data_IF_948359821461
#
_entry.id   IF_948359821461
#
_cell.length_a   1.000
_cell.length_b   1.000
_cell.length_c   1.000
_cell.angle_alpha   90.00
_cell.angle_beta   90.00
_cell.angle_gamma   90.00
#
_symmetry.space_group_name_H-M   'P 1'
#
loop_
_entity.id
_entity.type
_entity.pdbx_description
1 polymer ?
#
# COMPACT_ATOMS: atom_id res chain seq x y z
N UNK A 1 20.66 31.99 -0.25
CA UNK A 1 19.57 32.61 -0.10
C UNK A 1 18.52 32.72 0.27
N UNK A 2 17.74 32.86 1.43
CA UNK A 2 16.79 32.13 1.98
C UNK A 2 15.86 33.06 1.01
N UNK A 3 14.84 32.41 0.76
CA UNK A 3 13.31 33.20 -0.33
C UNK A 3 12.21 32.82 0.73
N UNK A 4 11.10 33.26 0.55
CA UNK A 4 10.10 32.96 1.36
C UNK A 4 9.20 32.08 0.52
N UNK A 5 9.32 31.07 0.75
CA UNK A 5 8.06 29.83 0.10
C UNK A 5 7.29 28.79 1.10
N UNK A 6 5.90 29.70 0.94
CA UNK A 6 4.84 29.11 2.33
C UNK A 6 4.45 27.65 1.10
N UNK A 7 4.80 27.56 0.54
CA UNK A 7 4.47 25.93 0.32
C UNK A 7 5.59 24.88 -0.16
N UNK A 8 6.82 25.46 0.06
CA UNK A 8 8.24 24.71 0.37
C UNK A 8 7.56 23.29 1.39
N UNK A 9 7.97 22.03 1.06
CA UNK A 9 7.64 20.49 1.76
C UNK A 9 6.28 20.19 1.40
N UNK A 10 5.09 21.39 1.44
CA UNK A 10 3.47 20.99 1.08
C UNK A 10 3.33 20.28 -0.32
N UNK A 11 4.28 20.81 -1.35
CA UNK A 11 3.91 20.58 -2.83
C UNK A 11 4.42 18.74 -3.13
N UNK A 12 5.69 18.79 -2.46
CA UNK A 12 6.29 17.85 -2.48
C UNK A 12 5.56 16.50 -1.61
N UNK A 13 4.94 16.45 -0.66
CA UNK A 13 4.30 15.80 0.19
C UNK A 13 2.84 15.36 -0.43
N UNK A 14 2.05 16.42 -0.61
CA UNK A 14 0.84 16.49 -1.68
C UNK A 14 1.12 15.25 -3.06
N UNK A 15 2.30 15.96 -3.67
CA UNK A 15 2.55 14.70 -4.98
C UNK A 15 2.40 13.45 -4.87
N UNK A 16 3.05 13.33 -3.49
CA UNK A 16 2.88 11.81 -2.74
C UNK A 16 1.81 11.24 -2.60
N UNK A 17 1.05 11.94 -2.10
CA UNK A 17 -0.38 11.76 -1.53
C UNK A 17 -1.22 11.57 -2.93
N UNK A 18 -1.43 12.35 -4.05
CA UNK A 18 -1.66 12.01 -5.17
C UNK A 18 -1.29 10.31 -5.84
N UNK A 19 -0.07 10.25 -5.60
CA UNK A 19 0.25 8.78 -6.37
C UNK A 19 0.30 7.71 -5.81
N UNK A 20 -0.63 7.97 -4.32
CA UNK A 20 -0.79 6.71 -3.40
C UNK A 20 -2.23 6.74 -4.04
N UNK A 21 -3.44 7.55 -4.01
CA UNK A 21 -4.64 8.12 -4.88
C UNK A 21 -4.79 7.61 -6.11
N UNK A 22 -3.68 7.22 -6.95
CA UNK A 22 -3.77 7.09 -8.56
C UNK A 22 -3.62 5.44 -8.39
N UNK A 23 -2.19 4.95 -7.71
CA UNK A 23 -2.30 3.57 -7.33
C UNK A 23 -3.61 2.52 -6.74
N UNK A 24 -4.10 3.46 -5.36
CA UNK A 24 -5.74 3.20 -5.14
C UNK A 24 -6.52 2.91 -6.21
N UNK A 25 -6.59 3.89 -7.32
CA UNK A 25 -7.48 4.38 -8.75
C UNK A 25 -7.50 3.17 -9.74
N UNK A 26 -5.77 2.56 -9.86
CA UNK A 26 -5.51 1.61 -10.68
C UNK A 26 -6.12 0.38 -9.90
N UNK A 27 -5.42 -0.03 -8.97
CA UNK A 27 -6.26 -1.10 -8.12
C UNK A 27 -7.43 -1.12 -8.01
N UNK A 28 -8.38 -0.80 -8.18
CA UNK A 28 -9.83 -0.38 -8.15
C UNK A 28 -10.59 -0.49 -9.54
N UNK A 29 -9.60 -0.21 -10.71
CA UNK A 29 -10.02 -0.59 -12.01
C UNK A 29 -9.73 -1.87 -12.48
N UNK A 30 -8.54 -2.25 -12.05
CA UNK A 30 -7.98 -3.78 -12.20
C UNK A 30 -8.78 -4.42 -11.14
N UNK A 31 -9.23 -4.39 -10.19
CA UNK A 31 -10.14 -5.47 -9.54
C UNK A 31 -11.91 -5.08 -9.80
N UNK A 32 -12.30 -4.02 -10.87
CA UNK A 32 -13.36 -4.40 -11.21
C UNK A 32 -13.00 -5.42 -12.89
N UNK A 33 -12.32 -4.85 -13.82
CA UNK A 33 -12.02 -6.09 -15.05
C UNK A 33 -12.17 -7.37 -14.32
N UNK A 34 -11.51 -7.64 -13.39
CA UNK A 34 -11.16 -9.12 -12.49
C UNK A 34 -12.79 -9.57 -12.73
N UNK A 35 -13.89 -8.96 -11.93
CA UNK A 35 -15.00 -9.19 -12.01
C UNK A 35 -15.98 -9.84 -12.91
N UNK A 36 -15.31 -8.88 -14.33
CA UNK A 36 -16.20 -9.67 -15.54
C UNK A 36 -15.15 -10.20 -16.67
N UNK A 37 -14.76 -10.89 -16.48
CA UNK A 37 -13.80 -12.05 -17.63
C UNK A 37 -14.54 -11.93 -18.76
N UNK A 38 -14.04 -12.08 -20.12
CA UNK A 38 -14.73 -11.89 -21.18
C UNK A 38 -14.54 -13.76 -22.19
N UNK A 39 -13.81 -14.12 -21.36
CA UNK A 39 -12.52 -15.67 -22.03
C UNK A 39 -14.56 -16.68 -21.01
N UNK A 40 -14.76 -17.60 -22.19
CA UNK A 40 -15.55 -18.86 -21.00
C UNK A 40 -14.45 -19.89 -20.99
N UNK A 41 -15.12 -20.55 -19.84
CA UNK A 41 -14.24 -21.60 -19.53
C UNK A 41 -14.23 -22.71 -20.38
N UNK A 42 -13.02 -23.21 -21.03
CA UNK A 42 -13.08 -24.29 -22.02
C UNK A 42 -12.81 -23.69 -23.47
N UNK A 43 -12.91 -22.60 -23.84
CA UNK A 43 -12.97 -21.69 -25.26
C UNK A 43 -11.42 -22.08 -25.19
N UNK A 44 -10.35 -21.77 -24.35
CA UNK A 44 -9.19 -21.78 -24.65
C UNK A 44 -7.99 -22.97 -23.86
N UNK A 45 -7.20 -22.88 -24.43
CA UNK A 45 -6.37 -23.93 -23.53
C UNK A 45 -5.05 -23.22 -22.22
N UNK A 46 -5.83 -21.80 -22.38
CA UNK A 46 -4.40 -21.13 -21.58
C UNK A 46 -5.19 -21.30 -20.09
N UNK A 47 -3.80 -21.60 -19.21
CA UNK A 47 -4.28 -21.40 -18.02
C UNK A 47 -3.61 -20.53 -17.16
N UNK A 48 -4.67 -20.26 -16.24
CA UNK A 48 -3.88 -18.65 -15.32
C UNK A 48 -4.98 -17.83 -15.23
N UNK A 49 -5.70 -18.07 -16.44
CA UNK A 49 -6.66 -16.85 -16.70
C UNK A 49 -8.43 -17.01 -16.15
N UNK A 50 -8.39 -15.73 -15.86
CA UNK A 50 -9.99 -15.79 -15.32
C UNK A 50 -10.88 -15.94 -16.38
N UNK A 51 -11.72 -16.64 -16.32
CA UNK A 51 -13.07 -17.31 -17.45
C UNK A 51 -14.49 -17.43 -16.03
N UNK A 52 -15.28 -17.33 -16.87
CA UNK A 52 -16.84 -17.26 -16.81
C UNK A 52 -17.38 -18.91 -17.66
N UNK A 53 -17.76 -19.79 -16.34
CA UNK A 53 -18.29 -21.06 -16.66
C UNK A 53 -19.84 -20.92 -16.46
N UNK A 54 -20.35 -20.94 -17.39
CA UNK A 54 -21.99 -21.54 -17.64
C UNK A 54 -22.33 -22.85 -16.72
N UNK A 55 -23.34 -23.18 -15.78
CA UNK A 55 -23.44 -24.51 -15.13
C UNK A 55 -25.06 -24.85 -15.09
N UNK A 56 -24.73 -26.13 -15.75
CA UNK A 56 -25.97 -26.82 -16.16
C UNK A 56 -26.77 -27.48 -15.48
N UNK A 57 -25.79 -28.22 -14.53
CA UNK A 57 -26.21 -29.06 -13.41
C UNK A 57 -24.39 -28.92 -12.21
N UNK A 58 -24.98 -29.37 -11.21
CA UNK A 58 -23.97 -29.71 -10.19
C UNK A 58 -24.34 -30.71 -9.36
N UNK A 59 -23.09 -31.38 -8.94
CA UNK A 59 -23.53 -32.35 -7.80
C UNK A 59 -23.75 -32.09 -6.43
N UNK A 60 -24.78 -32.48 -5.47
CA UNK A 60 -25.12 -31.68 -4.74
C UNK A 60 -24.09 -31.91 -3.41
N UNK A 61 -23.48 -32.47 -3.07
CA UNK A 61 -22.34 -32.94 -2.42
C UNK A 61 -20.90 -32.75 -2.83
N UNK A 62 -19.74 -32.17 -2.11
CA UNK A 62 -18.54 -31.62 -2.91
C UNK A 62 -18.32 -33.64 -3.16
N UNK A 63 -17.55 -33.67 -3.92
CA UNK A 63 -16.64 -35.09 -4.36
C UNK A 63 -15.25 -35.02 -3.58
N UNK A 64 -14.52 -34.18 -3.12
CA UNK A 64 -13.32 -34.47 -2.70
C UNK A 64 -12.72 -33.21 -1.59
N UNK A 65 -11.88 -32.83 -1.11
CA UNK A 65 -11.55 -31.93 -0.14
C UNK A 65 -10.25 -31.86 -0.27
N UNK A 66 -9.57 -30.58 -0.59
CA UNK A 66 -8.41 -30.11 -1.03
C UNK A 66 -7.45 -29.75 -0.04
N UNK A 67 -5.92 -29.82 0.29
CA UNK A 67 -5.44 -29.32 1.40
C UNK A 67 -5.72 -27.84 1.59
N UNK A 68 -6.05 -27.38 2.79
CA UNK A 68 -6.40 -25.79 2.80
C UNK A 68 -7.60 -25.79 3.23
N UNK A 69 -9.01 -26.12 3.45
CA UNK A 69 -9.89 -26.01 3.33
C UNK A 69 -10.88 -25.47 2.10
N UNK A 70 -10.16 -26.31 0.98
CA UNK A 70 -11.30 -26.05 0.01
C UNK A 70 -11.38 -27.65 -0.43
N UNK A 71 -12.89 -27.37 -0.91
CA UNK A 71 -13.94 -28.74 -1.50
C UNK A 71 -14.04 -28.80 -3.08
N UNK A 72 -13.79 -30.11 -4.01
CA UNK A 72 -14.20 -30.09 -5.34
C UNK A 72 -15.76 -30.17 -5.56
N UNK A 73 -16.28 -30.08 -6.25
CA UNK A 73 -17.41 -30.15 -7.00
C UNK A 73 -17.51 -30.79 -8.25
N UNK A 74 -18.11 -31.83 -9.16
CA UNK A 74 -18.13 -31.96 -10.22
C UNK A 74 -19.76 -30.60 -10.66
N UNK A 75 -19.16 -30.23 -11.75
CA UNK A 75 -20.42 -29.45 -12.33
C UNK A 75 -20.81 -29.69 -14.18
N UNK A 76 -21.78 -29.62 -14.74
CA UNK A 76 -21.77 -30.06 -15.90
C UNK A 76 -21.75 -28.30 -16.44
N UNK A 77 -20.71 -28.19 -17.48
CA UNK A 77 -20.70 -26.91 -17.90
C UNK A 77 -21.31 -26.74 -19.55
N UNK A 78 -21.78 -27.93 -20.21
CA UNK A 78 -22.46 -27.62 -21.31
C UNK A 78 -23.45 -29.12 -21.49
N UNK A 79 -24.42 -28.60 -22.32
CA UNK A 79 -25.37 -29.38 -22.67
C UNK A 79 -25.04 -30.33 -23.87
N UNK A 80 -23.80 -30.03 -24.78
CA UNK A 80 -23.69 -30.55 -26.25
C UNK A 80 -23.38 -32.47 -25.93
N UNK A 81 -24.24 -32.65 -26.61
CA UNK A 81 -24.23 -34.37 -26.80
C UNK A 81 -24.61 -35.08 -25.17
N UNK A 82 -23.83 -35.68 -24.88
CA UNK A 82 -24.40 -36.25 -23.06
C UNK A 82 -23.89 -35.20 -22.36
N UNK A 83 -23.69 -34.24 -22.66
CA UNK A 83 -23.01 -33.39 -22.02
C UNK A 83 -21.47 -33.14 -21.29
N UNK A 84 -21.25 -32.41 -21.00
CA UNK A 84 -19.76 -32.20 -20.73
C UNK A 84 -19.73 -31.39 -19.61
N UNK A 85 -18.72 -31.85 -18.34
CA UNK A 85 -18.11 -31.94 -16.77
C UNK A 85 -17.06 -31.61 -16.90
N UNK A 86 -16.90 -30.59 -16.05
CA UNK A 86 -15.87 -30.63 -15.20
C UNK A 86 -15.74 -29.95 -13.71
N UNK A 87 -14.25 -29.98 -13.33
CA UNK A 87 -14.03 -29.91 -11.86
C UNK A 87 -14.23 -28.45 -11.29
N UNK A 88 -15.09 -28.10 -10.06
CA UNK A 88 -14.67 -26.76 -9.61
C UNK A 88 -14.26 -26.80 -8.24
N UNK A 89 -13.14 -26.29 -8.43
CA UNK A 89 -12.48 -25.67 -6.58
C UNK A 89 -13.26 -24.47 -5.67
N UNK A 90 -13.66 -24.79 -4.67
CA UNK A 90 -13.84 -23.83 -4.00
C UNK A 90 -13.79 -23.66 -2.65
N UNK A 91 -13.93 -22.43 -1.60
CA UNK A 91 -13.95 -22.81 -0.25
C UNK A 91 -15.44 -23.73 0.27
N UNK A 92 -14.95 -24.42 1.62
CA UNK A 92 -15.94 -24.47 2.51
C UNK A 92 -16.95 -23.43 2.28
N UNK A 93 -18.49 -23.95 1.88
CA UNK A 93 -19.33 -22.62 2.11
C UNK A 93 -19.42 -21.48 0.98
N UNK A 94 -18.46 -21.93 0.14
CA UNK A 94 -18.57 -20.61 -1.25
C UNK A 94 -20.25 -20.16 -1.45
N UNK A 95 -20.18 -19.25 -1.31
CA UNK A 95 -21.63 -18.23 -1.67
C UNK A 95 -22.15 -18.72 -2.82
N UNK A 96 -21.21 -18.82 -4.10
CA UNK A 96 -21.37 -18.88 -5.39
C UNK A 96 -22.19 -19.88 -5.48
N UNK A 97 -21.25 -21.27 -5.21
CA UNK A 97 -21.60 -22.64 -5.06
C UNK A 97 -23.13 -22.74 -4.28
N UNK A 98 -23.41 -22.76 -2.79
CA UNK A 98 -24.70 -22.80 -2.17
C UNK A 98 -25.51 -21.95 -3.20
N UNK A 99 -25.68 -20.90 -3.90
CA UNK A 99 -27.02 -20.22 -4.96
C UNK A 99 -27.02 -21.60 -5.84
N UNK A 100 -26.10 -22.42 -6.61
CA UNK A 100 -26.21 -23.28 -7.33
C UNK A 100 -26.83 -24.26 -6.89
N UNK A 101 -26.74 -24.85 -6.03
CA UNK A 101 -27.18 -25.93 -5.22
C UNK A 101 -28.78 -25.54 -4.75
N UNK A 102 -28.87 -24.34 -4.12
CA UNK A 102 -30.29 -23.90 -4.05
C UNK A 102 -31.08 -23.72 -5.65
N UNK A 103 -30.98 -23.77 -6.29
CA UNK A 103 -31.09 -23.70 -7.54
C UNK A 103 -31.14 -24.88 -8.76
N UNK A 104 -30.25 -25.97 -7.88
CA UNK A 104 -29.83 -26.77 -8.87
C UNK A 104 -31.10 -27.39 -9.79
N UNK A 105 -32.32 -27.67 -9.59
CA UNK A 105 -33.13 -28.39 -10.16
C UNK A 105 -33.89 -27.40 -11.34
N UNK A 106 -33.32 -26.11 -11.07
CA UNK A 106 -33.86 -24.84 -12.53
C UNK A 106 -32.68 -25.36 -13.54
N UNK A 107 -31.12 -25.02 -13.24
CA UNK A 107 -30.06 -25.24 -13.42
C UNK A 107 -30.32 -25.85 -14.89
N UNK A 108 -30.80 -26.69 -15.44
CA UNK A 108 -31.34 -27.12 -16.88
C UNK A 108 -31.45 -25.97 -17.21
N UNK A 109 -32.47 -25.19 -17.20
CA UNK A 109 -33.32 -24.56 -17.90
C UNK A 109 -33.10 -23.06 -17.86
N UNK A 110 -32.61 -22.87 -16.68
CA UNK A 110 -31.59 -21.53 -16.16
C UNK A 110 -30.43 -21.58 -15.46
N UNK A 111 -29.44 -21.79 -16.72
CA UNK A 111 -27.88 -21.84 -15.91
C UNK A 111 -27.26 -20.85 -15.27
N UNK A 112 -26.52 -21.55 -13.90
CA UNK A 112 -25.70 -20.86 -13.89
C UNK A 112 -24.73 -20.36 -13.91
N UNK A 113 -23.71 -19.03 -13.56
CA UNK A 113 -22.65 -18.85 -13.75
C UNK A 113 -21.61 -18.51 -12.86
N UNK A 114 -20.07 -19.46 -12.69
CA UNK A 114 -19.52 -19.23 -12.01
C UNK A 114 -18.09 -18.20 -12.77
N UNK A 115 -17.36 -17.71 -12.29
CA UNK A 115 -16.42 -16.90 -12.27
C UNK A 115 -15.31 -17.43 -11.58
N UNK A 116 -14.49 -17.76 -12.19
CA UNK A 116 -13.17 -18.28 -11.53
C UNK A 116 -11.96 -17.95 -12.37
N UNK A 117 -10.40 -18.75 -11.86
CA UNK A 117 -9.68 -18.76 -12.41
C UNK A 117 -9.51 -20.33 -13.16
N UNK A 118 -9.10 -20.13 -14.40
CA UNK A 118 -9.10 -21.98 -15.21
C UNK A 118 -7.33 -22.34 -14.80
N UNK A 119 -7.15 -23.35 -14.30
CA UNK A 119 -6.10 -24.06 -13.83
C UNK A 119 -6.14 -25.48 -14.14
N UNK A 120 -4.49 -25.78 -14.69
CA UNK A 120 -4.03 -27.11 -15.11
C UNK A 120 -3.88 -28.02 -13.76
N UNK A 121 -4.40 -29.15 -13.57
CA UNK A 121 -3.83 -30.11 -12.76
C UNK A 121 -2.65 -30.76 -12.40
N UNK A 122 -2.02 -30.94 -11.61
CA UNK A 122 -1.03 -30.93 -11.24
C UNK A 122 -0.36 -32.21 -11.65
N UNK A 123 0.43 -32.53 -12.18
CA UNK A 123 0.67 -34.28 -12.88
C UNK A 123 2.01 -34.36 -12.85
N UNK A 124 2.50 -36.02 -12.38
CA UNK A 124 3.94 -36.26 -11.92
C UNK A 124 5.17 -35.78 -13.45
N UNK A 125 4.08 -35.51 -14.41
CA UNK A 125 4.87 -35.39 -15.85
C UNK A 125 4.85 -33.09 -15.41
N UNK A 126 4.33 -32.69 -15.00
CA UNK A 126 4.04 -31.34 -15.09
C UNK A 126 4.28 -30.50 -14.03
N UNK A 127 4.90 -31.42 -12.81
CA UNK A 127 5.32 -30.87 -11.71
C UNK A 127 6.07 -29.45 -11.36
N UNK A 128 7.08 -29.32 -12.47
CA UNK A 128 8.45 -28.47 -12.23
C UNK A 128 7.67 -27.19 -13.08
N UNK A 129 6.73 -27.41 -14.12
CA UNK A 129 6.27 -26.33 -15.50
C UNK A 129 4.86 -25.30 -14.95
N UNK A 130 4.25 -25.95 -13.65
CA UNK A 130 3.07 -25.45 -13.61
C UNK A 130 2.93 -24.18 -12.69
N UNK A 131 1.82 -23.53 -12.45
CA UNK A 131 2.16 -22.29 -11.73
C UNK A 131 1.75 -22.91 -10.16
N UNK A 132 2.37 -21.78 -9.76
CA UNK A 132 2.43 -21.95 -8.15
C UNK A 132 1.23 -22.38 -6.99
N UNK A 133 -0.11 -22.36 -7.81
CA UNK A 133 -1.39 -21.78 -7.43
C UNK A 133 -2.15 -23.01 -7.69
N UNK A 134 -1.87 -24.01 -8.42
CA UNK A 134 -2.46 -25.25 -8.53
C UNK A 134 -2.84 -26.12 -7.58
N UNK A 135 -3.69 -26.60 -6.79
CA UNK A 135 -3.89 -27.48 -5.76
C UNK A 135 -4.28 -29.18 -5.83
N UNK A 136 -5.32 -28.83 -7.27
CA UNK A 136 -5.62 -30.30 -7.51
C UNK A 136 -4.13 -31.55 -8.29
N UNK A 137 -4.53 -32.46 -7.44
CA UNK A 137 -2.95 -33.54 -8.27
C UNK A 137 -3.62 -34.53 -8.45
N UNK A 138 -3.22 -35.24 -9.96
CA UNK A 138 -3.85 -36.13 -10.44
C UNK A 138 -5.16 -36.34 -11.00
N UNK A 139 -6.14 -35.51 -11.59
CA UNK A 139 -7.10 -35.09 -11.42
C UNK A 139 -8.12 -36.14 -12.26
N UNK A 140 -7.17 -36.98 -12.86
CA UNK A 140 -7.62 -38.47 -13.83
C UNK A 140 -7.74 -39.06 -12.79
N UNK A 141 -6.65 -39.64 -11.60
CA UNK A 141 -6.92 -40.61 -10.90
C UNK A 141 -7.83 -40.46 -9.80
N UNK A 142 -8.22 -39.40 -9.45
CA UNK A 142 -9.31 -38.89 -8.34
C UNK A 142 -10.18 -38.89 -9.45
N UNK A 143 -10.65 -38.66 -10.59
CA UNK A 143 -12.13 -38.77 -10.91
C UNK A 143 -12.18 -40.49 -11.31
N UNK A 144 -11.15 -40.92 -11.76
CA UNK A 144 -11.03 -42.36 -11.83
C UNK A 144 -11.51 -43.49 -10.41
N UNK A 145 -11.46 -42.91 -9.04
CA UNK A 145 -11.34 -43.44 -8.74
C UNK A 145 -13.18 -43.30 -7.56
N UNK A 146 -13.56 -41.88 -7.86
CA UNK A 146 -15.00 -41.73 -7.38
C UNK A 146 -16.40 -42.25 -8.43
N UNK A 147 -15.68 -41.98 -9.99
CA UNK A 147 -17.06 -42.37 -10.65
C UNK A 147 -17.12 -43.97 -11.43
N UNK A 148 -17.78 -44.53 -11.92
CA UNK A 148 -17.82 -45.36 -12.47
C UNK A 148 -17.26 -45.53 -13.85
N UNK A 149 -16.34 -45.95 -14.00
CA UNK A 149 -15.42 -46.06 -15.79
C UNK A 149 -16.84 -45.84 -17.07
N UNK A 150 -17.75 -46.68 -16.77
CA UNK A 150 -18.65 -46.31 -17.96
C UNK A 150 -20.09 -45.39 -18.03
N UNK A 151 -19.61 -44.09 -16.48
CA UNK A 151 -20.79 -43.37 -16.47
C UNK A 151 -20.40 -42.03 -17.59
N UNK A 152 -21.55 -41.71 -17.72
CA UNK A 152 -21.79 -40.63 -18.78
C UNK A 152 -20.88 -39.39 -18.21
N UNK A 153 -20.72 -39.45 -16.55
CA UNK A 153 -20.45 -38.18 -16.01
C UNK A 153 -18.57 -38.50 -16.51
N UNK A 154 -17.85 -40.05 -16.47
CA UNK A 154 -16.97 -39.74 -16.29
C UNK A 154 -16.06 -39.97 -17.57
N UNK A 155 -16.93 -40.15 -18.60
CA UNK A 155 -16.71 -40.55 -20.16
C UNK A 155 -16.35 -38.92 -20.90
N UNK A 156 -17.27 -37.89 -20.22
CA UNK A 156 -17.06 -36.86 -20.80
C UNK A 156 -16.70 -35.46 -19.71
N UNK A 157 -16.00 -36.03 -18.58
CA UNK A 157 -15.18 -35.21 -17.69
C UNK A 157 -14.21 -34.27 -19.09
N UNK A 158 -14.00 -33.34 -18.30
CA UNK A 158 -12.57 -32.41 -18.49
C UNK A 158 -12.00 -32.39 -17.62
N UNK A 159 -11.11 -33.51 -17.64
CA UNK A 159 -9.66 -33.60 -16.72
C UNK A 159 -8.20 -32.81 -16.89
N UNK A 160 -8.44 -31.95 -18.13
CA UNK A 160 -7.26 -31.53 -18.49
C UNK A 160 -6.49 -30.14 -17.44
N UNK A 161 -8.45 -29.10 -17.49
CA UNK A 161 -7.94 -27.90 -16.97
C UNK A 161 -9.69 -28.45 -15.47
N UNK A 162 -9.45 -27.77 -14.94
CA UNK A 162 -10.65 -27.33 -13.67
C UNK A 162 -10.89 -26.19 -13.54
N UNK A 163 -11.41 -25.29 -12.54
CA UNK A 163 -12.11 -23.69 -12.14
C UNK A 163 -11.64 -23.96 -10.80
N UNK A 164 -10.94 -22.71 -10.60
CA UNK A 164 -10.80 -22.51 -8.91
C UNK A 164 -11.47 -21.30 -8.77
N UNK A 165 -12.42 -21.22 -7.80
CA UNK A 165 -13.02 -20.04 -7.17
C UNK A 165 -11.99 -19.94 -6.14
N UNK A 166 -10.98 -20.82 -5.27
CA UNK A 166 -10.63 -20.05 -4.51
C UNK A 166 -9.44 -18.83 -4.79
N UNK A 167 -8.80 -19.20 -5.91
CA UNK A 167 -7.79 -18.85 -6.11
C UNK A 167 -8.32 -17.31 -7.08
N UNK A 168 -9.53 -17.34 -7.80
CA UNK A 168 -10.19 -16.19 -7.80
C UNK A 168 -10.48 -15.53 -6.64
N UNK A 169 -11.12 -15.97 -5.86
CA UNK A 169 -11.29 -14.82 -4.76
C UNK A 169 -10.04 -14.33 -3.92
N UNK A 170 -8.89 -15.01 -3.51
CA UNK A 170 -7.60 -14.60 -3.10
C UNK A 170 -7.35 -13.44 -4.05
N UNK A 171 -7.30 -13.64 -5.45
CA UNK A 171 -7.02 -12.22 -6.24
C UNK A 171 -7.69 -10.91 -6.15
N UNK A 172 -9.05 -11.51 -6.02
CA UNK A 172 -9.89 -10.16 -5.49
C UNK A 172 -9.55 -9.22 -3.99
N UNK A 173 -9.58 -10.66 -3.49
CA UNK A 173 -9.05 -9.68 -1.98
C UNK A 173 -7.99 -8.82 -2.06
N UNK A 174 -7.01 -8.65 -2.72
CA UNK A 174 -5.61 -8.63 -3.39
C UNK A 174 -5.98 -7.24 -3.78
N UNK A 175 -6.75 -7.08 -5.04
CA UNK A 175 -7.07 -5.58 -5.48
C UNK A 175 -8.04 -4.37 -4.21
N UNK A 176 -8.94 -5.15 -3.34
CA UNK A 176 -9.74 -4.50 -2.16
C UNK A 176 -8.13 -4.26 -1.37
N UNK A 177 -7.49 -4.58 -1.00
CA UNK A 177 -6.63 -4.59 0.40
C UNK A 177 -5.31 -3.46 -0.81
N UNK A 178 -5.29 -3.27 -1.91
CA UNK A 178 -4.71 -2.60 -2.57
C UNK A 178 -5.13 -0.76 -2.35
N UNK A 179 -6.65 -1.19 -2.63
CA UNK A 179 -7.51 0.04 -2.60
C UNK A 179 -7.66 0.38 -1.21
N UNK A 180 -7.78 -0.19 0.01
CA UNK A 180 -7.60 0.26 1.77
C UNK A 180 -5.83 0.74 1.86
N UNK A 181 -4.97 0.24 1.50
CA UNK A 181 -4.04 0.64 1.97
C UNK A 181 -3.23 2.23 1.12
N UNK A 182 -3.82 1.58 0.30
CA UNK A 182 -3.36 3.14 -0.46
C UNK A 182 -3.98 4.11 -0.99
N UNK A 183 -5.31 3.90 -0.47
CA UNK A 183 -6.11 5.32 -0.36
C UNK A 183 -5.76 5.94 1.01
N UNK A 184 -5.62 4.69 2.65
CA UNK A 184 -5.41 5.22 3.43
C UNK A 184 -3.56 5.81 3.73
N UNK A 185 -2.87 5.49 3.00
CA UNK A 185 -1.47 5.88 2.95
C UNK A 185 -1.54 7.47 2.71
N UNK A 186 -2.76 7.55 1.16
CA UNK A 186 -2.68 8.61 0.24
C UNK A 186 -3.15 9.47 1.58
N UNK A 187 -4.49 9.62 2.12
CA UNK A 187 -5.39 10.44 3.23
C UNK A 187 -3.75 10.79 4.37
N UNK A 188 -3.36 9.98 4.90
CA UNK A 188 -2.32 10.48 5.90
C UNK A 188 -1.20 11.10 5.75
N UNK A 189 -0.77 11.01 4.52
CA UNK A 189 0.42 12.01 3.45
C UNK A 189 -0.61 13.29 3.42
N UNK A 190 -1.96 13.42 2.90
CA UNK A 190 -2.59 14.80 2.25
C UNK A 190 -2.89 15.26 3.87
N UNK A 191 -2.78 14.82 4.95
CA UNK A 191 -3.34 15.59 6.14
C UNK A 191 -2.07 16.22 6.56
N UNK A 192 -0.55 15.05 6.45
CA UNK A 192 0.68 15.69 6.98
C UNK A 192 1.09 17.14 5.80
N UNK A 193 0.80 16.80 4.44
CA UNK A 193 1.14 18.04 3.69
C UNK A 193 0.07 19.78 4.19
N UNK A 194 -1.18 19.22 4.37
CA UNK A 194 -1.65 20.55 5.26
C UNK A 194 -1.05 21.03 6.49
N UNK A 195 -0.44 19.65 7.70
CA UNK A 195 0.38 20.06 8.75
C UNK A 195 1.34 20.66 8.58
N UNK A 196 2.14 20.48 7.49
CA UNK A 196 3.36 21.24 7.14
C UNK A 196 3.08 22.79 6.33
N UNK A 197 2.23 22.86 5.78
CA UNK A 197 2.10 24.32 5.29
C UNK A 197 1.45 24.96 6.55
N UNK A 198 0.33 24.54 7.21
CA UNK A 198 0.37 25.72 8.30
C UNK A 198 1.18 25.76 8.68
N UNK A 199 2.07 24.86 9.92
CA UNK A 199 3.31 24.91 10.78
C UNK A 199 4.05 26.54 9.52
N UNK A 200 4.41 26.33 8.67
CA UNK A 200 5.04 26.52 7.74
C UNK A 200 5.05 28.24 7.36
N UNK A 201 3.20 28.97 7.44
CA UNK A 201 2.44 29.72 7.55
C UNK A 201 2.30 30.41 8.73
N UNK A 202 2.32 29.36 9.76
CA UNK A 202 2.19 30.66 10.88
C UNK A 202 3.40 30.85 11.78
N UNK A 203 4.81 29.74 11.12
CA UNK A 203 6.42 30.91 11.24
C UNK A 203 6.24 31.55 10.39
N UNK A 204 6.12 31.60 9.48
CA UNK A 204 5.98 33.19 8.71
C UNK A 204 5.27 34.46 9.90
N UNK A 205 3.80 34.24 9.76
CA UNK A 205 3.34 35.28 10.72
C UNK A 205 3.79 35.40 11.86
N UNK A 206 4.57 34.85 12.74
CA UNK A 206 5.37 34.54 13.84
C UNK A 206 6.70 36.00 14.08
N UNK A 207 7.42 34.82 13.32
CA UNK A 207 8.48 36.27 11.98
C UNK A 207 8.28 37.65 12.04
N UNK A 208 7.34 38.03 10.70
CA UNK A 208 6.60 39.19 10.69
C UNK A 208 6.23 40.05 12.00
N UNK A 209 5.01 39.13 12.82
CA UNK A 209 4.89 39.83 13.81
C UNK A 209 6.03 40.94 14.94
N UNK A 210 7.52 39.89 15.20
CA UNK A 210 8.14 39.75 15.92
C UNK A 210 9.36 40.75 15.03
N UNK A 211 9.21 40.78 13.90
CA UNK A 211 10.82 41.05 13.09
C UNK A 211 10.09 41.89 11.89
N UNK A 212 8.91 42.90 11.88
CA UNK A 212 8.55 43.19 10.63
C UNK A 212 9.17 43.61 9.71
N UNK A 213 10.53 44.05 9.77
CA UNK A 213 11.83 44.27 8.95
C UNK A 213 12.03 42.93 7.63
N UNK A 214 11.49 41.88 8.21
CA UNK A 214 11.35 41.14 7.45
C UNK A 214 10.61 40.69 6.74
N UNK A 215 9.70 41.75 6.59
CA UNK A 215 8.68 41.61 5.51
C UNK A 215 8.88 41.85 4.28
N UNK A 216 8.92 40.44 3.19
CA UNK A 216 9.33 41.14 1.93
C UNK A 216 10.56 41.32 1.95
N UNK A 217 11.06 40.92 2.56
CA UNK A 217 12.96 40.81 2.63
C UNK A 217 13.46 40.06 3.40
N UNK A 218 13.52 38.93 3.12
CA UNK A 218 14.39 37.78 4.02
C UNK A 218 16.00 37.46 3.62
N UNK A 219 16.06 38.59 2.30
CA UNK A 219 17.42 38.61 2.04
C UNK A 219 18.62 39.26 2.96
N UNK A 220 17.52 39.72 4.01
CA UNK A 220 18.27 40.53 4.99
C UNK A 220 18.77 39.75 6.23
N UNK A 221 18.58 38.38 6.19
CA UNK A 221 19.02 37.05 7.33
C UNK A 221 20.20 36.84 6.30
N UNK A 222 20.25 37.09 5.01
CA UNK A 222 22.03 36.66 4.76
C UNK A 222 23.30 37.79 5.49
N UNK A 223 22.74 38.75 5.77
CA UNK A 223 23.64 39.65 6.57
C UNK A 223 23.77 40.06 8.07
N UNK A 224 22.14 39.83 8.15
CA UNK A 224 21.61 39.94 9.81
C UNK A 224 21.75 39.11 10.50
N UNK A 225 21.66 37.65 9.98
CA UNK A 225 21.72 37.06 10.95
C UNK A 225 23.18 36.64 11.67
N UNK A 226 22.69 35.75 12.94
CA UNK A 226 24.17 35.77 13.70
C UNK A 226 24.87 34.49 13.48
N UNK A 227 24.52 33.27 13.03
CA UNK A 227 24.09 32.49 12.33
C UNK A 227 23.85 32.29 11.10
N UNK A 228 24.57 31.87 10.32
CA UNK A 228 23.47 31.35 8.78
C UNK A 228 24.13 30.18 8.01
N UNK A 229 24.11 28.51 8.24
CA UNK A 229 24.26 28.01 7.48
C UNK A 229 23.46 27.54 5.93
N UNK A 230 23.69 27.79 4.89
CA UNK A 230 23.24 27.52 3.62
C UNK A 230 22.64 25.91 3.59
N UNK A 231 23.61 25.28 3.30
CA UNK A 231 23.88 24.00 3.56
C UNK A 231 23.18 23.04 4.37
N UNK A 232 22.98 23.22 5.54
CA UNK A 232 22.06 22.93 6.56
C UNK A 232 20.71 23.56 6.75
N UNK A 233 20.24 24.47 5.75
CA UNK A 233 19.35 25.40 6.06
C UNK A 233 18.80 26.00 7.43
N UNK A 234 19.98 26.25 8.18
CA UNK A 234 19.54 26.78 9.25
C UNK A 234 20.33 28.29 9.70
N UNK A 235 19.42 29.19 10.18
CA UNK A 235 19.59 30.39 10.63
C UNK A 235 19.41 30.51 12.26
N UNK A 236 20.33 31.46 12.89
CA UNK A 236 20.01 32.12 14.06
C UNK A 236 19.72 33.67 13.81
N UNK A 237 18.63 34.13 14.23
CA UNK A 237 18.07 35.62 14.08
C UNK A 237 17.64 35.95 14.91
N UNK A 238 18.16 36.61 15.91
CA UNK A 238 17.99 37.85 17.15
C UNK A 238 17.45 35.69 18.14
N UNK A 239 16.25 35.97 18.56
CA UNK A 239 16.05 34.95 19.60
C UNK A 239 15.10 33.71 19.05
N UNK A 240 15.30 33.49 17.85
CA UNK A 240 14.70 32.38 16.40
C UNK A 240 15.56 31.63 16.03
N UNK A 241 15.25 30.25 16.39
CA UNK A 241 16.00 29.51 15.63
C UNK A 241 15.38 28.92 14.35
N UNK A 242 15.72 29.35 12.81
CA UNK A 242 14.63 28.72 11.86
C UNK A 242 15.67 28.18 10.94
N UNK A 243 14.51 26.96 10.78
CA UNK A 243 15.14 26.29 9.84
C UNK A 243 14.20 26.08 8.45
N UNK A 244 14.58 25.57 7.09
CA UNK A 244 13.99 25.81 5.97
C UNK A 244 13.83 24.81 5.20
N UNK A 245 14.54 23.43 5.24
CA UNK A 245 14.97 22.43 4.58
C UNK A 245 13.33 21.56 3.98
N UNK A 246 12.65 21.04 5.21
CA UNK A 246 11.14 20.54 4.50
C UNK A 246 10.19 21.69 4.99
N UNK A 247 10.28 22.77 4.62
CA UNK A 247 9.13 23.88 4.91
C UNK A 247 9.94 25.01 5.63
N UNK A 248 9.05 25.77 5.96
CA UNK A 248 10.29 27.46 7.21
C UNK A 248 9.48 26.61 8.14
N UNK A 249 10.46 26.24 9.40
CA UNK A 249 9.72 26.61 11.20
C UNK A 249 10.77 27.75 11.53
N UNK A 250 9.66 28.20 12.66
CA UNK A 250 10.60 29.25 12.96
C UNK A 250 10.56 28.56 14.66
N UNK A 251 11.31 28.64 15.79
CA UNK A 251 11.51 28.38 17.01
C UNK A 251 11.73 29.53 18.29
N UNK A 252 11.42 29.73 19.06
CA UNK A 252 11.88 31.50 19.89
C UNK A 252 12.58 30.42 21.10
N UNK A 253 13.77 30.57 21.10
CA UNK A 253 14.75 29.97 21.71
C UNK A 253 14.53 30.44 23.40
N UNK A 254 13.86 31.48 23.49
CA UNK A 254 13.10 31.98 24.93
C UNK A 254 12.55 31.14 25.59
N UNK A 255 11.91 30.75 24.88
CA UNK A 255 10.73 29.02 25.71
C UNK A 255 11.50 27.82 25.69
N UNK A 256 12.78 27.64 24.88
CA UNK A 256 13.38 26.29 24.79
C UNK A 256 13.88 26.24 26.56
N UNK A 257 13.72 25.14 26.79
CA UNK A 257 14.72 24.08 28.11
C UNK A 257 15.82 23.52 28.45
N UNK A 258 15.72 22.65 27.09
CA UNK A 258 16.66 21.92 26.62
C UNK A 258 16.52 21.63 25.19
N UNK A 259 17.67 21.63 24.09
CA UNK A 259 18.25 21.47 23.04
C UNK A 259 19.38 20.60 22.86
N UNK A 260 18.81 19.48 21.72
CA UNK A 260 19.84 18.44 21.35
C UNK A 260 20.16 18.10 19.73
N UNK A 261 21.33 17.91 18.98
CA UNK A 261 20.78 17.72 17.90
C UNK A 261 21.28 16.01 18.19
N UNK A 262 19.93 14.78 16.76
CA UNK A 262 19.83 13.79 16.96
C UNK A 262 20.10 13.25 15.07
N UNK A 263 20.68 12.61 15.19
CA UNK A 263 21.10 12.18 13.32
C UNK A 263 20.56 10.17 14.10
N UNK A 264 19.06 10.32 12.94
CA UNK A 264 18.56 9.02 12.98
C UNK A 264 18.78 8.58 12.15
N UNK A 265 19.53 6.90 11.56
CA UNK A 265 19.72 6.37 10.10
C UNK A 265 18.24 5.69 10.08
N UNK A 266 18.02 5.68 8.77
CA UNK A 266 16.63 4.83 8.69
C UNK A 266 16.75 3.64 7.42
N UNK A 267 18.23 3.82 6.83
CA UNK A 267 18.53 2.66 5.82
C UNK A 267 20.11 3.47 5.89
N UNK A 268 21.15 2.56 5.59
CA UNK A 268 22.66 2.45 5.51
C UNK A 268 23.05 3.97 4.43
N UNK A 269 21.64 4.24 3.59
CA UNK A 269 21.91 5.69 2.76
C UNK A 269 21.27 6.65 3.78
N UNK A 270 20.62 6.69 4.16
CA UNK A 270 19.50 7.95 4.96
C UNK A 270 19.71 7.91 6.35
N UNK A 271 20.19 9.44 6.14
CA UNK A 271 20.51 10.12 7.39
C UNK A 271 19.77 10.82 7.73
N UNK A 272 19.08 10.90 8.53
CA UNK A 272 17.99 12.49 8.98
C UNK A 272 18.32 13.00 10.08
N UNK A 273 18.74 14.70 10.31
CA UNK A 273 19.56 15.40 10.85
C UNK A 273 18.27 15.88 11.56
N UNK A 274 18.11 16.58 13.05
CA UNK A 274 16.83 17.35 13.60
C UNK A 274 17.68 17.91 14.74
N UNK A 275 17.24 19.18 14.97
CA UNK A 275 17.39 19.51 16.69
C UNK A 275 16.23 19.10 17.03
N UNK A 276 16.41 18.14 18.34
CA UNK A 276 15.24 18.33 19.57
C UNK A 276 15.60 18.95 20.76
N UNK A 277 14.26 19.40 20.70
CA UNK A 277 14.19 20.61 22.05
C UNK A 277 12.86 19.90 23.10
N UNK A 278 13.17 20.28 23.86
CA UNK A 278 11.71 20.65 24.66
C UNK A 278 11.70 22.29 25.12
N UNK A 279 10.77 22.39 25.94
CA UNK A 279 10.12 24.01 26.32
C UNK A 279 9.92 23.64 27.41
N UNK A 280 10.01 25.25 28.32
CA UNK A 280 10.04 25.30 29.46
C UNK A 280 8.82 25.38 30.03
N UNK A 281 7.36 25.32 29.55
CA UNK A 281 6.30 24.94 30.16
C UNK A 281 5.56 23.37 29.19
N UNK A 282 7.14 22.18 29.05
CA UNK A 282 6.10 21.10 28.47
C UNK A 282 6.90 19.95 28.53
N UNK A 283 7.17 18.83 28.90
CA UNK A 283 8.17 17.75 28.68
C UNK A 283 8.03 16.92 27.79
N UNK A 284 7.15 17.41 26.54
CA UNK A 284 6.90 17.15 25.17
C UNK A 284 8.53 17.58 24.50
N UNK A 285 8.49 16.28 23.79
CA UNK A 285 9.86 16.63 22.51
C UNK A 285 9.39 17.16 21.40
N UNK A 286 9.50 18.20 20.98
CA UNK A 286 9.96 18.54 19.50
C UNK A 286 11.00 18.30 18.42
N UNK A 287 10.53 18.52 17.35
CA UNK A 287 11.68 18.36 16.29
C UNK A 287 11.83 19.65 15.06
N UNK A 288 12.68 20.09 14.76
CA UNK A 288 13.45 20.71 13.71
C UNK A 288 14.01 20.11 12.82
N UNK A 289 13.70 19.47 11.69
CA UNK A 289 14.18 18.78 10.87
C UNK A 289 15.22 19.92 9.97
N UNK A 290 16.95 19.31 9.80
CA UNK A 290 17.68 19.83 8.98
C UNK A 290 18.31 19.33 7.82
N UNK A 291 18.87 19.63 6.94
CA UNK A 291 19.72 19.27 5.88
C UNK A 291 21.09 18.19 5.98
N UNK A 292 20.80 17.12 5.29
CA UNK A 292 21.56 16.33 5.61
C UNK A 292 23.06 16.47 5.04
N UNK A 293 24.26 16.97 5.41
CA UNK A 293 25.37 17.27 4.69
C UNK A 293 26.64 16.33 5.45
N UNK A 294 27.73 15.66 4.97
CA UNK A 294 28.57 14.96 4.87
C UNK A 294 29.16 15.20 6.18
N UNK A 295 29.20 16.34 6.64
CA UNK A 295 29.94 17.55 8.17
C UNK A 295 28.71 17.69 9.02
N UNK A 296 27.43 17.57 9.56
CA UNK A 296 26.29 18.53 9.57
C UNK A 296 27.02 19.01 11.39
N UNK A 297 27.82 18.24 12.04
CA UNK A 297 28.60 18.45 13.31
C UNK A 297 29.19 19.68 13.41
N UNK A 298 30.33 19.34 12.24
CA UNK A 298 31.50 20.87 12.14
C UNK A 298 30.66 22.15 11.67
N UNK A 299 29.72 21.87 10.70
CA UNK A 299 28.78 22.96 10.33
C UNK A 299 28.28 23.57 11.66
N UNK A 300 27.43 23.02 12.65
CA UNK A 300 26.75 23.54 13.52
C UNK A 300 27.97 23.66 14.74
N UNK A 301 29.53 23.55 14.73
CA UNK A 301 29.87 24.00 15.59
C UNK A 301 29.96 25.56 15.84
N UNK A 302 30.24 26.51 15.11
CA UNK A 302 29.66 27.93 15.57
C UNK A 302 28.33 28.06 15.96
N UNK A 303 27.40 27.63 15.81
CA UNK A 303 26.00 27.58 16.71
C UNK A 303 26.10 27.19 17.73
N UNK A 304 26.53 26.15 18.13
CA UNK A 304 26.63 26.05 19.59
C UNK A 304 27.86 26.15 20.37
N UNK A 305 28.48 27.31 19.66
CA UNK A 305 29.21 28.23 20.57
C UNK A 305 28.61 29.80 21.07
N UNK A 306 27.82 29.82 19.80
CA UNK A 306 26.85 30.78 20.32
C UNK A 306 25.54 31.29 21.16
N UNK A 307 24.89 29.18 21.26
CA UNK A 307 23.89 29.33 21.76
C UNK A 307 24.14 29.67 23.70
N UNK A 308 25.19 29.13 24.20
CA UNK A 308 25.52 28.54 25.24
C UNK A 308 25.84 30.65 25.73
N UNK A 309 25.99 31.46 24.97
CA UNK A 309 26.64 32.71 25.35
C UNK A 309 25.35 33.74 25.26
N UNK A 310 24.30 33.40 24.31
CA UNK A 310 23.15 33.93 24.00
C UNK A 310 21.96 33.54 25.05
N UNK A 311 21.74 32.13 25.39
CA UNK A 311 20.82 31.73 25.72
C UNK A 311 21.26 30.43 27.03
N UNK A 312 21.87 31.29 27.76
CA UNK A 312 22.96 30.84 29.03
C UNK A 312 21.45 29.97 29.78
N UNK A 313 19.98 29.77 29.69
CA UNK A 313 19.42 29.49 30.36
C UNK A 313 18.99 27.71 30.02
N UNK A 314 19.62 27.28 27.99
CA UNK A 314 19.24 26.60 27.88
C UNK A 314 20.19 25.23 27.96
N UNK A 315 19.68 24.24 28.21
CA UNK A 315 20.24 22.94 28.29
C UNK A 315 20.97 22.26 27.27
N UNK A 316 22.49 22.40 27.10
CA UNK A 316 22.25 21.99 25.65
C UNK A 316 22.75 20.54 26.04
N UNK A 317 21.99 19.35 25.34
CA UNK A 317 22.35 18.03 25.63
C UNK A 317 23.12 17.24 24.45
N UNK A 318 24.38 16.69 25.61
CA UNK A 318 25.03 15.68 24.50
C UNK A 318 23.77 14.40 24.30
N UNK A 319 23.80 13.38 23.63
CA UNK A 319 23.32 12.16 23.62
C UNK A 319 24.03 11.36 24.78
#
# INVERSE_FOLDING_TARGET
MFKEKRNKGFISVLIFSLVFFAIASISGFLGQMHKKPTERFADTTDTGKEVTMSVYGIYPEPVGEVDGGTVVYIVQYSKEGEGKFAVVESKVKDESINKLLENAESLADNPGSLTGIQLEPLTNTNFINTSKNTKIINLDEFISSILPAKSVVARNMNTRIYLSLSEYSRDSLSYIFGIVIFSGMGLMTLVAAFIIRKKTIDSFKELYRLYPELEGNFELLDTLAEFYNQDLKVILYKNHLITYYKGTQALDLRDVWRIYLVGTSYSRFTKVYQFVYTRKDSSKKYSLTIRNTNRVEEQLEEFWNLLPKKFPEINIGSL
#
